data_IF_856600767095
#
_entry.id   IF_856600767095
#
_cell.length_a   1.000
_cell.length_b   1.000
_cell.length_c   1.000
_cell.angle_alpha   90.00
_cell.angle_beta   90.00
_cell.angle_gamma   90.00
#
_symmetry.space_group_name_H-M   'P 1'
#
loop_
_entity.id
_entity.type
_entity.pdbx_description
1 polymer ?
#
# COMPACT_ATOMS: atom_id res chain seq x y z
N UNK A 1 -23.37 -10.51 24.82
CA UNK A 1 -22.85 -9.20 24.09
C UNK A 1 -22.32 -10.16 22.62
N UNK A 2 -22.84 -9.17 21.79
CA UNK A 2 -22.07 -9.55 20.28
C UNK A 2 -21.45 -8.19 19.68
N UNK A 3 -20.85 -8.41 18.88
CA UNK A 3 -20.25 -6.95 17.94
C UNK A 3 -20.52 -7.09 16.17
N UNK A 4 -20.66 -5.83 15.72
CA UNK A 4 -21.08 -6.25 14.71
C UNK A 4 -20.15 -5.44 14.24
N UNK A 5 -19.72 -5.61 12.93
CA UNK A 5 -18.62 -5.11 11.71
C UNK A 5 -19.01 -4.91 10.79
N UNK A 6 -19.07 -3.50 10.05
CA UNK A 6 -19.80 -3.45 8.99
C UNK A 6 -18.38 -2.89 7.54
N UNK A 7 -18.80 -3.49 6.92
CA UNK A 7 -18.18 -3.45 5.19
C UNK A 7 -19.10 -2.27 4.54
N UNK A 8 -19.11 -0.96 4.42
CA UNK A 8 -19.66 -0.25 3.41
C UNK A 8 -18.75 -0.12 1.87
N UNK A 9 -19.72 -0.36 1.16
CA UNK A 9 -19.00 0.55 0.18
C UNK A 9 -19.69 1.97 -0.41
N UNK A 10 -18.72 2.95 -0.61
CA UNK A 10 -19.14 4.35 -1.04
C UNK A 10 -18.69 5.00 -1.89
N UNK A 11 -19.25 4.41 -3.18
CA UNK A 11 -19.29 5.55 -4.02
C UNK A 11 -18.80 6.64 -4.24
N UNK A 12 -17.76 7.14 -4.74
CA UNK A 12 -17.45 8.72 -4.58
C UNK A 12 -17.58 9.33 -6.29
N UNK A 13 -18.51 10.21 -6.55
CA UNK A 13 -19.19 10.66 -7.57
C UNK A 13 -17.79 11.59 -8.15
N UNK A 14 -17.32 11.19 -9.69
CA UNK A 14 -16.44 11.93 -10.48
C UNK A 14 -14.73 12.15 -9.76
N UNK A 15 -14.66 11.25 -8.71
CA UNK A 15 -13.56 10.83 -8.04
C UNK A 15 -13.22 12.28 -6.99
N UNK A 16 -14.36 13.03 -6.98
CA UNK A 16 -14.21 14.08 -5.97
C UNK A 16 -14.29 13.01 -4.40
N UNK A 17 -13.56 13.38 -3.51
CA UNK A 17 -13.47 13.23 -2.01
C UNK A 17 -13.74 14.52 -1.10
N UNK A 18 -13.90 15.20 -1.47
CA UNK A 18 -14.26 16.73 -1.17
C UNK A 18 -16.13 16.83 -1.35
N UNK A 19 -16.89 16.38 -1.68
CA UNK A 19 -18.20 16.17 -2.18
C UNK A 19 -18.98 16.22 -0.92
N UNK A 20 -20.11 17.17 -0.53
CA UNK A 20 -20.51 16.60 1.05
C UNK A 20 -21.46 15.10 1.18
N UNK A 21 -21.36 14.40 0.42
CA UNK A 21 -21.94 13.25 0.63
C UNK A 21 -21.23 12.11 0.96
N UNK A 22 -19.66 11.99 0.19
CA UNK A 22 -19.08 11.21 1.21
C UNK A 22 -18.21 11.87 2.15
N UNK A 23 -17.73 13.03 2.31
CA UNK A 23 -17.42 13.87 3.55
C UNK A 23 -18.10 13.77 5.03
N UNK A 24 -19.41 13.39 4.40
CA UNK A 24 -20.48 12.83 5.86
C UNK A 24 -20.41 12.05 6.23
N UNK A 25 -20.36 10.95 5.72
CA UNK A 25 -20.01 9.52 5.67
C UNK A 25 -19.01 9.17 6.43
N UNK A 26 -17.48 9.97 6.12
CA UNK A 26 -16.05 9.74 6.77
C UNK A 26 -16.25 9.89 8.12
N UNK A 27 -16.68 10.96 8.60
CA UNK A 27 -16.65 11.34 9.73
C UNK A 27 -17.28 10.34 11.12
N UNK A 28 -18.31 9.44 10.03
CA UNK A 28 -18.45 8.18 11.05
C UNK A 28 -18.15 6.82 10.93
N UNK A 29 -16.68 6.43 10.35
CA UNK A 29 -16.18 6.07 9.71
C UNK A 29 -14.88 5.53 11.23
N UNK A 30 -14.17 4.59 11.17
CA UNK A 30 -13.40 4.10 12.06
C UNK A 30 -11.94 3.54 11.37
N UNK A 31 -12.76 3.42 9.91
CA UNK A 31 -11.12 2.91 9.15
C UNK A 31 -12.13 3.41 7.92
N UNK A 32 -10.70 3.85 6.89
CA UNK A 32 -11.40 3.97 5.31
C UNK A 32 -10.25 3.43 4.36
N UNK A 33 -10.91 2.93 4.04
CA UNK A 33 -10.04 1.75 2.49
C UNK A 33 -10.40 2.54 1.22
N UNK A 34 -8.99 3.12 0.80
CA UNK A 34 -9.79 4.47 -0.43
C UNK A 34 -9.38 3.58 -1.35
N UNK A 35 -10.35 3.57 -2.96
CA UNK A 35 -9.25 2.69 -3.67
C UNK A 35 -9.51 3.98 -4.83
N UNK A 36 -8.34 4.16 -5.46
CA UNK A 36 -7.11 4.18 -6.59
C UNK A 36 -7.55 3.85 -7.50
N UNK A 37 -8.31 4.86 -8.83
CA UNK A 37 -7.63 4.51 -10.31
C UNK A 37 -6.37 4.68 -10.73
N UNK A 38 -5.45 5.39 -10.34
CA UNK A 38 -4.31 5.57 -10.52
C UNK A 38 -3.61 4.49 -10.14
N UNK A 39 -3.79 3.67 -9.63
CA UNK A 39 -3.40 2.27 -8.84
C UNK A 39 -3.77 1.22 -9.78
N UNK A 40 -4.71 1.50 -10.23
CA UNK A 40 -5.37 0.14 -10.99
C UNK A 40 -4.41 0.62 -12.54
N UNK A 41 -4.04 1.65 -12.66
CA UNK A 41 -3.37 2.06 -13.48
C UNK A 41 -2.28 0.94 -14.00
N UNK A 42 -1.18 0.83 -12.70
CA UNK A 42 0.02 0.18 -13.01
C UNK A 42 -0.27 -1.14 -12.77
N UNK A 43 -1.38 -1.88 -12.61
CA UNK A 43 -1.81 -3.03 -12.77
C UNK A 43 -1.31 -3.97 -11.16
N UNK A 44 -2.34 -2.79 -10.08
CA UNK A 44 -1.42 -3.36 -8.64
C UNK A 44 -2.92 -3.64 -8.22
N UNK A 45 -3.46 -4.45 -7.73
CA UNK A 45 -4.74 -4.86 -7.02
C UNK A 45 -4.35 -5.64 -5.60
N UNK A 46 -4.97 -5.36 -4.65
CA UNK A 46 -6.07 -4.38 -4.65
C UNK A 46 -5.37 -3.14 -5.31
N UNK A 47 -6.39 -2.10 -5.61
CA UNK A 47 -5.92 -0.60 -6.03
C UNK A 47 -6.44 -0.01 -4.69
N UNK A 48 -5.77 0.00 -3.81
CA UNK A 48 -6.28 0.92 -2.16
C UNK A 48 -5.03 1.59 -2.49
N UNK A 49 -5.46 3.07 -2.17
CA UNK A 49 -4.44 4.38 -1.59
C UNK A 49 -3.85 3.89 -0.45
N UNK A 50 -2.41 3.93 -0.22
CA UNK A 50 -1.87 3.25 1.27
C UNK A 50 -1.85 5.11 1.78
N UNK A 51 -2.05 5.96 1.28
CA UNK A 51 -1.94 7.32 1.91
C UNK A 51 -2.57 8.21 1.60
N UNK A 52 -3.98 7.54 1.13
CA UNK A 52 -5.47 8.09 1.62
C UNK A 52 -6.81 7.45 2.45
N UNK A 53 -5.70 5.82 2.89
CA UNK A 53 -6.87 5.36 3.84
C UNK A 53 -6.32 5.71 5.21
N UNK A 54 -6.69 5.48 5.93
CA UNK A 54 -6.92 5.87 7.27
C UNK A 54 -7.43 4.53 8.44
N UNK A 55 -7.19 4.57 9.49
CA UNK A 55 -7.66 3.85 10.62
C UNK A 55 -7.72 4.39 12.03
N UNK A 56 -8.11 4.38 12.79
CA UNK A 56 -8.62 5.08 14.29
C UNK A 56 -7.03 4.02 15.25
N UNK A 57 -7.33 2.69 14.59
CA UNK A 57 -6.75 1.72 15.45
C UNK A 57 -5.01 1.88 15.12
N UNK A 58 -4.94 2.52 14.31
CA UNK A 58 -3.29 2.96 13.78
C UNK A 58 -2.47 3.58 14.73
N UNK A 59 -2.91 2.98 16.10
CA UNK A 59 -2.30 3.69 17.03
C UNK A 59 -1.30 2.54 18.31
N UNK A 60 -0.16 2.51 18.60
CA UNK A 60 1.08 1.94 19.17
C UNK A 60 0.73 1.28 20.08
N UNK A 61 -0.64 2.11 21.14
CA UNK A 61 -1.32 1.03 22.12
C UNK A 61 -2.30 0.52 21.67
N UNK A 62 -2.35 0.32 20.29
CA UNK A 62 -3.08 -0.87 20.08
C UNK A 62 -2.48 -1.48 19.26
N UNK A 63 -2.06 -2.01 18.18
CA UNK A 63 -1.50 -2.53 17.34
C UNK A 63 -0.14 -3.07 18.27
N UNK A 64 0.59 -2.17 18.34
CA UNK A 64 2.10 -2.65 18.79
C UNK A 64 2.94 -1.71 17.95
N UNK A 65 4.13 -1.65 18.92
CA UNK A 65 4.92 -0.26 18.35
C UNK A 65 5.57 -0.90 17.23
N UNK A 66 5.94 -2.35 16.75
CA UNK A 66 6.44 -3.12 15.33
C UNK A 66 5.85 -2.49 14.25
N UNK A 67 4.20 -3.11 14.36
CA UNK A 67 3.30 -3.17 13.32
C UNK A 67 3.10 -1.53 13.22
N UNK A 68 2.97 -0.59 14.33
CA UNK A 68 2.55 0.89 14.01
C UNK A 68 3.90 1.79 13.22
N UNK A 69 5.73 1.27 13.60
CA UNK A 69 6.82 2.17 13.00
C UNK A 69 6.47 1.36 11.81
N UNK A 70 6.53 -0.27 11.26
CA UNK A 70 6.30 -0.48 9.87
C UNK A 70 5.49 0.11 9.04
N UNK A 71 4.16 0.22 9.70
CA UNK A 71 3.29 0.82 8.83
C UNK A 71 3.54 2.65 8.44
N UNK A 72 4.09 3.29 9.37
CA UNK A 72 4.49 4.50 9.16
C UNK A 72 5.59 5.07 8.04
N UNK A 73 6.46 3.86 8.31
CA UNK A 73 7.21 3.49 7.27
C UNK A 73 7.13 3.51 6.36
N UNK A 74 6.62 2.66 5.91
CA UNK A 74 5.79 2.49 4.51
C UNK A 74 4.81 4.00 3.67
N UNK A 75 4.03 4.02 4.69
CA UNK A 75 3.81 5.71 4.54
C UNK A 75 4.71 6.73 4.22
N UNK A 76 5.72 6.65 5.25
CA UNK A 76 7.04 7.91 4.98
C UNK A 76 7.84 7.52 3.39
N UNK A 77 8.05 6.28 2.95
CA UNK A 77 8.32 6.33 1.79
C UNK A 77 7.98 6.19 0.70
N UNK A 78 6.69 5.79 0.45
CA UNK A 78 5.68 5.93 -0.27
C UNK A 78 5.48 7.69 -0.86
N UNK A 79 4.95 8.53 0.63
CA UNK A 79 5.03 9.55 0.47
C UNK A 79 6.62 10.73 -0.34
N UNK A 80 7.94 10.34 0.40
CA UNK A 80 8.62 10.66 -0.38
C UNK A 80 8.90 10.57 -1.68
N UNK A 81 8.63 9.13 -2.20
CA UNK A 81 8.70 9.28 -3.76
C UNK A 81 7.52 9.83 -4.52
N UNK A 82 6.75 9.76 -4.09
CA UNK A 82 5.70 11.22 -4.47
C UNK A 82 6.12 12.40 -4.94
N UNK A 83 6.29 12.99 -3.76
CA UNK A 83 8.11 13.97 -4.29
C UNK A 83 8.60 14.25 -5.22
N UNK A 84 9.20 13.07 -5.22
CA UNK A 84 10.60 12.57 -6.22
C UNK A 84 9.89 12.28 -7.46
N UNK A 85 8.50 11.88 -7.27
CA UNK A 85 8.00 11.93 -9.17
C UNK A 85 7.85 12.93 -10.10
N UNK A 86 8.11 14.09 -9.26
CA UNK A 86 7.54 15.18 -10.03
C UNK A 86 8.77 15.84 -10.21
N UNK A 87 9.92 15.77 -9.91
CA UNK A 87 11.58 15.84 -9.98
C UNK A 87 11.75 14.94 -11.31
N UNK A 88 11.39 13.47 -11.20
CA UNK A 88 11.68 12.36 -11.94
C UNK A 88 10.92 12.65 -13.56
N UNK A 89 9.56 13.24 -13.20
CA UNK A 89 8.92 13.44 -14.41
C UNK A 89 9.05 14.81 -16.01
N UNK A 90 10.34 15.60 -15.02
CA UNK A 90 10.71 16.85 -15.23
C UNK A 90 11.95 16.38 -15.96
N UNK A 91 13.15 16.32 -14.59
CA UNK A 91 14.50 15.90 -14.95
C UNK A 91 14.91 14.72 -15.40
N UNK A 92 13.87 13.82 -15.35
CA UNK A 92 14.91 12.42 -15.06
C UNK A 92 15.28 11.99 -14.02
N UNK A 93 15.06 10.43 -13.84
CA UNK A 93 16.15 9.62 -12.46
C UNK A 93 17.52 10.19 -12.32
N UNK A 94 17.97 10.14 -13.47
CA UNK A 94 19.80 10.22 -13.44
C UNK A 94 20.37 11.26 -12.82
N UNK A 95 19.33 12.46 -12.74
CA UNK A 95 19.43 13.94 -11.42
C UNK A 95 19.65 13.26 -10.29
N UNK A 96 18.68 12.42 -9.67
CA UNK A 96 18.46 12.46 -8.69
C UNK A 96 19.71 11.89 -7.53
N UNK A 97 19.75 12.43 -6.66
CA UNK A 97 20.90 11.57 -5.69
C UNK A 97 20.99 10.03 -5.29
N UNK A 98 22.25 9.25 -4.86
CA UNK A 98 22.08 7.99 -4.87
C UNK A 98 21.04 7.51 -4.10
N UNK A 99 21.33 8.02 -3.08
CA UNK A 99 20.36 7.84 -1.64
C UNK A 99 18.24 8.08 -2.40
N UNK A 100 18.09 9.00 -3.12
CA UNK A 100 16.84 9.28 -3.83
C UNK A 100 16.73 8.19 -4.72
N UNK A 101 17.55 8.19 -5.38
CA UNK A 101 17.47 6.43 -6.09
C UNK A 101 16.94 5.66 -5.30
N UNK A 102 17.52 5.21 -4.32
CA UNK A 102 17.33 3.97 -3.48
C UNK A 102 16.36 4.23 -2.63
N UNK A 103 15.85 5.10 -2.18
CA UNK A 103 14.60 5.69 -1.59
C UNK A 103 13.32 5.34 -2.53
N UNK A 104 13.50 5.66 -4.33
CA UNK A 104 12.66 5.43 -5.07
C UNK A 104 12.38 3.55 -5.39
N UNK A 105 13.89 3.43 -5.78
CA UNK A 105 14.03 1.49 -5.87
C UNK A 105 13.26 1.08 -4.67
N UNK A 106 13.30 1.37 -3.33
CA UNK A 106 12.29 0.56 -2.37
C UNK A 106 11.24 0.95 -2.39
N UNK A 107 10.67 2.27 -2.41
CA UNK A 107 9.43 3.03 -2.84
C UNK A 107 8.45 2.17 -3.87
N UNK A 108 8.96 2.14 -5.08
CA UNK A 108 8.53 1.04 -6.27
C UNK A 108 8.27 -0.21 -5.96
N UNK A 109 9.12 -1.11 -4.73
CA UNK A 109 8.94 -2.58 -4.45
C UNK A 109 8.19 -2.38 -3.15
N UNK A 110 7.90 -1.79 -2.25
CA UNK A 110 7.00 -1.30 -1.44
C UNK A 110 5.48 -1.06 -2.13
N UNK A 111 5.31 -0.41 -3.03
CA UNK A 111 4.25 -0.41 -3.94
C UNK A 111 3.79 -1.73 -4.53
N UNK A 112 4.44 -2.07 -4.77
CA UNK A 112 4.24 -3.25 -5.81
C UNK A 112 3.85 -4.63 -4.80
N UNK A 113 4.36 -4.92 -3.94
CA UNK A 113 4.28 -5.41 -2.47
C UNK A 113 2.97 -5.38 -1.73
N UNK A 114 2.60 -4.09 -2.10
CA UNK A 114 1.18 -3.77 -1.20
C UNK A 114 -0.40 -4.71 -2.41
N UNK A 115 0.43 -5.41 -4.14
CA UNK A 115 -0.56 -5.96 -4.67
C UNK A 115 -0.32 -7.34 -3.53
N UNK A 116 -1.49 -8.33 -4.20
CA UNK A 116 -1.92 -9.46 -3.62
C UNK A 116 -2.99 -10.08 -4.59
N UNK A 117 -2.73 -11.50 -4.59
CA UNK A 117 -3.88 -12.40 -5.73
C UNK A 117 -4.72 -12.80 -4.63
N UNK A 118 -6.20 -12.41 -5.06
CA UNK A 118 -7.60 -12.48 -4.61
C UNK A 118 -8.19 -14.35 -4.69
N UNK A 119 -8.66 -14.94 -3.75
CA UNK A 119 -8.48 -16.28 -4.15
C UNK A 119 -9.93 -16.47 -5.34
N UNK A 120 -10.63 -15.01 -5.12
CA UNK A 120 -12.27 -14.94 -6.08
C UNK A 120 -11.82 -14.37 -7.68
N UNK A 121 -10.56 -13.97 -7.65
CA UNK A 121 -9.67 -13.33 -8.77
C UNK A 121 -8.86 -14.63 -10.03
N UNK A 122 -9.18 -15.70 -9.02
CA UNK A 122 -8.21 -16.74 -9.55
C UNK A 122 -8.76 -16.83 -11.13
N UNK A 123 -9.95 -17.13 -11.21
CA UNK A 123 -10.84 -17.31 -12.45
C UNK A 123 -10.44 -16.51 -13.59
N UNK A 124 -9.98 -14.94 -13.19
CA UNK A 124 -9.87 -14.02 -14.33
C UNK A 124 -8.70 -14.04 -14.61
N UNK A 125 -7.57 -14.32 -13.52
CA UNK A 125 -6.04 -14.22 -13.79
C UNK A 125 -4.95 -14.98 -13.30
N UNK A 126 -5.96 -15.98 -13.11
CA UNK A 126 -5.02 -17.49 -13.37
C UNK A 126 -4.11 -18.05 -12.10
N UNK A 127 -3.85 -16.70 -11.26
CA UNK A 127 -3.09 -16.68 -9.94
C UNK A 127 -3.76 -17.18 -8.95
N UNK A 128 -3.14 -18.57 -8.58
CA UNK A 128 -3.89 -18.54 -6.94
C UNK A 128 -3.80 -17.77 -6.12
N UNK A 129 -4.75 -17.77 -5.35
CA UNK A 129 -5.43 -16.35 -3.94
C UNK A 129 -4.37 -17.40 -2.81
N UNK A 130 -3.94 -15.60 -2.40
CA UNK A 130 -3.03 -15.88 -1.19
C UNK A 130 -3.55 -15.09 0.08
N UNK A 131 -3.44 -15.70 1.13
CA UNK A 131 -3.86 -15.51 2.20
C UNK A 131 -2.05 -15.24 3.33
N UNK A 132 -2.21 -13.78 3.53
CA UNK A 132 -0.90 -13.42 4.50
C UNK A 132 -1.55 -13.27 5.80
N UNK A 133 -0.85 -14.42 6.54
CA UNK A 133 -0.66 -13.78 8.08
C UNK A 133 -0.57 -12.74 8.61
N UNK A 134 -0.79 -11.30 9.16
CA UNK A 134 -0.44 -10.20 9.90
C UNK A 134 1.11 -10.28 9.88
N UNK A 135 1.94 -11.36 11.05
CA UNK A 135 3.43 -11.33 11.88
C UNK A 135 4.43 -11.50 9.99
N UNK A 136 3.81 -12.03 8.88
CA UNK A 136 4.38 -12.13 7.32
C UNK A 136 4.38 -10.51 7.00
N UNK A 137 3.29 -10.14 7.05
CA UNK A 137 2.93 -8.68 6.33
C UNK A 137 4.05 -7.94 7.15
N UNK A 138 3.92 -7.81 8.17
CA UNK A 138 5.41 -6.80 9.31
C UNK A 138 6.02 -7.53 8.80
N UNK A 139 6.56 -8.34 8.77
CA UNK A 139 7.97 -8.70 8.93
C UNK A 139 8.26 -8.30 7.29
N UNK A 140 7.52 -8.26 6.23
CA UNK A 140 8.06 -8.18 4.61
C UNK A 140 7.84 -7.06 4.77
N UNK A 141 7.22 -6.11 4.84
CA UNK A 141 7.41 -4.70 4.70
C UNK A 141 8.57 -3.93 5.54
N UNK A 142 8.57 -4.59 6.80
CA UNK A 142 10.38 -3.85 7.52
C UNK A 142 11.20 -4.35 6.78
N UNK A 143 11.55 -5.76 6.45
CA UNK A 143 12.86 -6.29 5.38
C UNK A 143 13.29 -5.75 4.36
N UNK A 144 12.15 -5.09 3.63
CA UNK A 144 11.65 -3.79 2.48
C UNK A 144 12.53 -2.97 3.12
N UNK A 145 12.01 -1.72 3.98
CA UNK A 145 12.27 -0.87 4.40
C UNK A 145 14.05 -1.01 4.72
N UNK A 146 13.95 -1.76 5.94
CA UNK A 146 15.17 -2.40 6.03
C UNK A 146 16.48 -2.14 4.88
N UNK A 147 16.13 -2.45 3.85
CA UNK A 147 17.07 -2.82 2.71
C UNK A 147 17.69 -4.56 2.41
N UNK A 148 16.96 -5.22 2.90
CA UNK A 148 17.50 -6.47 3.09
C UNK A 148 17.01 -7.65 1.50
N UNK A 149 16.19 -6.77 0.66
CA UNK A 149 15.80 -7.02 -0.59
C UNK A 149 16.24 -6.21 -1.56
N UNK A 150 17.32 -5.30 -1.24
CA UNK A 150 17.72 -3.67 -2.28
C UNK A 150 18.02 -4.65 -3.42
N UNK A 151 18.85 -5.56 -4.02
CA UNK A 151 19.45 -6.46 -5.33
C UNK A 151 17.86 -7.24 -5.91
N UNK A 152 16.71 -7.61 -5.18
CA UNK A 152 15.82 -8.00 -6.11
C UNK A 152 15.05 -7.29 -6.78
N UNK A 153 14.94 -7.16 -7.79
CA UNK A 153 14.23 -7.09 -9.32
C UNK A 153 13.15 -6.83 -8.75
N UNK A 154 12.34 -5.40 -8.92
CA UNK A 154 10.73 -4.82 -8.72
C UNK A 154 9.94 -5.85 -8.95
N UNK A 155 9.84 -6.51 -10.08
CA UNK A 155 8.85 -7.14 -10.46
C UNK A 155 8.11 -8.57 -10.17
N UNK A 156 9.41 -8.84 -9.03
CA UNK A 156 9.35 -10.11 -7.93
C UNK A 156 8.18 -9.55 -6.91
N UNK A 157 8.10 -8.38 -6.71
CA UNK A 157 7.08 -8.09 -5.69
C UNK A 157 5.57 -7.50 -6.10
N UNK A 158 5.79 -7.75 -7.18
CA UNK A 158 4.02 -8.00 -7.68
C UNK A 158 3.47 -9.39 -7.68
N UNK A 159 2.36 -9.30 -7.15
CA UNK A 159 1.46 -10.09 -6.74
C UNK A 159 1.66 -11.22 -5.73
N UNK A 160 2.77 -11.20 -5.33
CA UNK A 160 3.66 -11.46 -4.29
C UNK A 160 2.96 -12.44 -2.81
N UNK A 161 3.15 -13.02 -2.48
CA UNK A 161 2.22 -13.36 -1.16
C UNK A 161 3.13 -12.63 0.22
N UNK A 162 3.71 -14.07 0.74
CA UNK A 162 5.07 -13.28 1.15
C UNK A 162 5.92 -12.79 0.66
N UNK A 163 7.02 -12.51 2.27
CA UNK A 163 8.33 -12.03 1.68
C UNK A 163 9.13 -13.25 0.98
N UNK A 164 9.38 -14.30 1.38
CA UNK A 164 10.16 -15.66 1.39
C UNK A 164 9.31 -15.56 -0.56
N UNK A 165 8.20 -15.49 -1.21
CA UNK A 165 7.97 -15.57 -2.26
C UNK A 165 8.80 -14.83 -2.99
N UNK A 166 9.61 -13.61 -2.25
CA UNK A 166 10.26 -12.61 -3.18
C UNK A 166 12.11 -12.90 -3.31
N UNK A 167 12.46 -13.71 -4.38
CA UNK A 167 13.48 -14.19 -4.41
C UNK A 167 14.02 -13.92 -5.22
#
# INVERSE_FOLDING_TARGET
SGSITSVQAVYVPADDLTDPAPATTFAHLDATTVLSRSIVELGIYPAVDPLESTSRILDPRIVGEEHYKTARGVQEILQKYKELQDIIAILGMDELSEDDKLVVSRARKVQRFLSQPFFVATQFTGLDGRYVPLSETIRGFREILEGKHDDVPESYFLNAGSIDDVT
#
